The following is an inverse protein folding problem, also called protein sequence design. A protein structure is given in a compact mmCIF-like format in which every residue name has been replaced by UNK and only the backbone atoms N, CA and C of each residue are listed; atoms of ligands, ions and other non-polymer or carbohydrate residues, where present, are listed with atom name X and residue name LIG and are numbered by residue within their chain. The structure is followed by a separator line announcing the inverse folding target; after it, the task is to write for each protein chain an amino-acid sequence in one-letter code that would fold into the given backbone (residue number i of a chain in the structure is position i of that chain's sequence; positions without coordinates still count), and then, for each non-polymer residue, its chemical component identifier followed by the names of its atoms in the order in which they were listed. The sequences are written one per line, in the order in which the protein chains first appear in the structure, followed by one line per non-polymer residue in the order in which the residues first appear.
data_IF_466669445900
#
_entry.id   IF_466669445900
#
_cell.length_a   1.000
_cell.length_b   1.000
_cell.length_c   1.000
_cell.angle_alpha   90.00
_cell.angle_beta   90.00
_cell.angle_gamma   90.00
#
_symmetry.space_group_name_H-M   'P 1'
#
loop_
_entity.id
_entity.type
_entity.pdbx_description
1 polymer ?
#
# COMPACT_ATOMS: atom_id res chain seq x y z
N UNK A 1 24.61 17.72 -1.04
CA UNK A 1 24.64 18.56 -0.20
C UNK A 1 23.02 17.78 0.38
N UNK A 2 22.47 17.91 0.26
CA UNK A 2 21.29 16.97 0.90
C UNK A 2 21.11 15.72 1.62
N UNK A 3 21.86 14.61 1.23
CA UNK A 3 22.44 13.78 1.90
C UNK A 3 23.58 13.89 3.38
N UNK A 4 23.89 15.05 3.21
CA UNK A 4 25.07 15.41 4.41
C UNK A 4 23.96 16.45 5.62
N UNK A 5 23.23 17.36 5.11
CA UNK A 5 22.22 17.31 6.34
C UNK A 5 20.96 16.05 6.45
N UNK A 6 20.49 15.11 5.89
CA UNK A 6 19.72 14.04 6.71
C UNK A 6 20.54 13.70 7.51
N UNK A 7 21.79 13.42 7.10
CA UNK A 7 23.00 12.28 8.42
C UNK A 7 23.33 13.31 9.55
N UNK A 8 23.24 14.64 9.42
CA UNK A 8 23.73 15.54 10.52
C UNK A 8 22.31 15.92 11.25
N UNK A 9 20.95 15.53 10.78
CA UNK A 9 19.72 15.41 11.13
C UNK A 9 19.50 14.57 12.43
N UNK A 10 19.63 13.06 11.40
CA UNK A 10 19.65 12.12 12.14
C UNK A 10 20.21 12.05 13.30
N UNK A 11 21.44 12.54 13.14
CA UNK A 11 22.68 12.22 14.38
C UNK A 11 22.38 13.06 15.50
N UNK A 12 21.47 14.68 14.99
CA UNK A 12 21.18 15.26 16.38
C UNK A 12 20.00 15.01 16.86
N UNK A 13 18.85 14.19 15.85
CA UNK A 13 18.05 13.55 16.65
C UNK A 13 18.45 11.95 17.51
N UNK A 14 19.43 11.30 16.97
CA UNK A 14 20.13 10.43 18.04
C UNK A 14 20.47 10.98 19.15
N UNK A 15 21.21 12.03 19.11
CA UNK A 15 22.22 12.63 19.95
C UNK A 15 21.65 13.22 21.25
N UNK A 16 20.03 13.46 20.97
CA UNK A 16 18.91 14.17 21.63
C UNK A 16 18.81 13.12 22.17
N UNK A 17 17.86 11.86 21.71
CA UNK A 17 17.67 11.00 22.05
C UNK A 17 18.41 9.85 23.14
N UNK A 18 19.91 10.24 22.94
CA UNK A 18 20.78 9.45 23.77
C UNK A 18 21.24 10.11 25.13
N UNK A 19 21.23 11.38 25.33
CA UNK A 19 21.17 11.83 26.44
C UNK A 19 19.98 11.83 27.45
N UNK A 20 19.59 10.56 27.58
CA UNK A 20 18.29 9.72 28.71
C UNK A 20 19.15 8.72 29.42
N UNK A 21 19.54 8.24 30.87
CA UNK A 21 20.53 7.50 31.19
C UNK A 21 20.36 6.24 31.25
N UNK A 22 20.96 5.60 30.36
CA UNK A 22 21.82 4.13 29.58
C UNK A 22 20.78 3.35 31.11
N UNK A 23 20.81 1.83 30.57
CA UNK A 23 20.67 0.79 31.08
C UNK A 23 21.46 -0.04 30.20
N UNK A 24 22.44 -0.95 30.68
CA UNK A 24 23.88 -1.61 30.26
C UNK A 24 22.98 -2.68 28.85
N UNK A 25 24.45 -3.08 27.81
CA UNK A 25 25.18 -3.69 26.70
C UNK A 25 24.93 -5.34 27.52
N UNK A 26 24.16 -6.31 26.90
CA UNK A 26 24.99 -7.76 26.63
C UNK A 26 25.70 -8.08 25.42
N UNK A 27 26.62 -8.61 25.02
CA UNK A 27 27.36 -8.83 23.85
C UNK A 27 26.89 -9.80 23.18
N UNK A 28 27.01 -9.84 21.89
CA UNK A 28 26.45 -10.67 21.09
C UNK A 28 27.46 -11.72 20.82
N UNK A 29 26.49 -13.26 20.61
CA UNK A 29 27.46 -14.21 20.00
C UNK A 29 28.00 -14.19 18.38
N UNK A 30 28.94 -14.96 18.45
CA UNK A 30 30.16 -15.37 17.61
C UNK A 30 29.25 -15.98 16.13
N UNK A 31 29.47 -15.47 14.74
CA UNK A 31 29.46 -15.70 13.84
C UNK A 31 29.83 -16.82 13.24
N UNK A 32 29.15 -17.70 12.68
CA UNK A 32 30.08 -19.13 12.06
C UNK A 32 30.21 -18.63 10.69
N UNK A 33 31.13 -19.26 10.07
CA UNK A 33 31.53 -19.22 8.57
C UNK A 33 30.18 -19.18 7.22
N UNK A 34 30.12 -18.32 6.57
CA UNK A 34 29.29 -18.58 5.53
C UNK A 34 28.82 -19.31 4.79
N UNK A 35 28.04 -20.23 4.08
CA UNK A 35 28.30 -21.90 2.94
C UNK A 35 27.45 -20.81 1.88
N UNK A 36 28.12 -21.66 0.85
CA UNK A 36 28.18 -21.02 -0.82
C UNK A 36 26.59 -21.30 -1.15
N UNK A 37 25.94 -20.51 -1.80
CA UNK A 37 24.46 -20.43 -2.21
C UNK A 37 24.09 -22.35 -2.93
N UNK A 38 25.40 -22.41 -3.50
CA UNK A 38 25.37 -23.90 -4.72
C UNK A 38 25.22 -25.29 -3.19
N UNK A 39 25.52 -24.94 -2.40
CA UNK A 39 25.63 -26.16 -1.23
C UNK A 39 24.33 -25.92 -0.38
N UNK A 40 23.70 -24.91 -0.03
CA UNK A 40 22.26 -24.75 0.21
C UNK A 40 21.17 -25.15 -0.47
N UNK A 41 21.18 -25.06 -1.85
CA UNK A 41 20.46 -25.55 -2.65
C UNK A 41 20.58 -27.46 -2.83
N UNK A 42 22.05 -27.62 -3.07
CA UNK A 42 21.90 -29.05 -3.20
C UNK A 42 21.71 -29.70 -1.95
N UNK A 43 21.80 -29.20 -0.95
CA UNK A 43 21.02 -29.44 0.67
C UNK A 43 19.42 -29.61 0.91
N UNK A 44 18.66 -28.58 0.34
CA UNK A 44 17.29 -28.66 -0.55
C UNK A 44 16.66 -29.62 -1.08
N UNK A 45 17.80 -29.65 -2.60
CA UNK A 45 16.87 -30.85 -2.94
C UNK A 45 17.29 -32.08 -2.46
N UNK A 46 18.06 -32.48 -1.76
CA UNK A 46 18.20 -33.91 -1.05
C UNK A 46 17.61 -34.19 0.19
N UNK A 47 16.44 -32.98 0.92
CA UNK A 47 16.12 -33.03 2.41
C UNK A 47 14.51 -33.13 1.96
N UNK A 48 13.72 -33.27 0.45
CA UNK A 48 12.78 -33.28 0.14
C UNK A 48 11.44 -32.70 0.67
N UNK A 49 11.57 -31.45 0.85
CA UNK A 49 10.40 -30.21 1.47
C UNK A 49 10.16 -29.67 0.12
N UNK A 50 8.71 -29.79 -0.04
CA UNK A 50 8.15 -29.21 -1.23
C UNK A 50 7.44 -28.08 -1.64
N UNK A 51 8.24 -27.02 -0.39
CA UNK A 51 7.78 -25.20 -0.68
C UNK A 51 8.92 -24.79 -0.80
N UNK A 52 10.34 -25.08 -0.82
CA UNK A 52 11.22 -24.13 -1.37
C UNK A 52 11.47 -24.07 -2.26
N UNK A 53 11.42 -25.82 -2.91
CA UNK A 53 11.45 -25.86 -4.12
C UNK A 53 10.44 -25.58 -5.36
N UNK A 54 9.27 -24.84 -4.47
CA UNK A 54 8.01 -24.37 -4.83
C UNK A 54 8.31 -22.56 -5.30
N UNK A 55 9.02 -21.79 -4.20
CA UNK A 55 9.50 -20.91 -4.24
C UNK A 55 10.56 -20.74 -5.43
N UNK A 56 11.48 -21.36 -5.48
CA UNK A 56 12.10 -21.11 -6.27
C UNK A 56 11.91 -21.23 -7.77
N UNK A 57 10.83 -22.46 -7.94
CA UNK A 57 10.24 -22.17 -9.33
C UNK A 57 9.13 -20.98 -9.52
N UNK A 58 8.53 -20.61 -8.48
CA UNK A 58 7.99 -18.84 -8.74
C UNK A 58 8.83 -18.29 -8.98
N UNK A 59 9.53 -18.06 -8.68
CA UNK A 59 11.12 -17.19 -8.58
C UNK A 59 11.40 -17.06 -10.60
N UNK A 60 11.33 -18.41 -10.72
CA UNK A 60 11.35 -18.35 -12.25
C UNK A 60 10.31 -17.77 -13.42
N UNK A 61 9.41 -18.61 -12.86
CA UNK A 61 8.14 -17.98 -13.44
C UNK A 61 7.71 -16.77 -13.90
N UNK A 62 7.93 -16.06 -12.13
CA UNK A 62 7.97 -14.85 -11.90
C UNK A 62 8.51 -13.90 -13.17
N UNK A 63 10.11 -14.15 -13.86
CA UNK A 63 10.86 -13.71 -14.43
C UNK A 63 10.19 -13.51 -16.29
N UNK A 64 9.03 -14.26 -16.40
CA UNK A 64 8.50 -13.91 -17.45
C UNK A 64 7.25 -12.80 -17.87
N UNK A 65 6.69 -12.30 -16.44
CA UNK A 65 5.41 -11.67 -16.85
C UNK A 65 5.88 -10.43 -16.37
N UNK A 66 4.53 -9.16 -16.94
CA UNK A 66 4.85 -8.01 -17.32
C UNK A 66 4.87 -7.55 -16.20
N UNK A 67 5.28 -6.38 -15.92
CA UNK A 67 5.85 -5.39 -14.74
C UNK A 67 3.93 -5.33 -13.79
N UNK A 68 2.92 -4.54 -14.40
CA UNK A 68 2.12 -4.54 -14.09
C UNK A 68 1.12 -6.34 -13.75
N UNK A 69 1.26 -6.77 -14.58
CA UNK A 69 0.73 -8.38 -13.90
C UNK A 69 1.46 -9.00 -12.53
N UNK A 70 2.95 -8.30 -12.63
CA UNK A 70 3.74 -8.93 -11.21
C UNK A 70 2.82 -8.24 -10.07
N UNK A 71 2.90 -6.76 -10.35
CA UNK A 71 2.18 -5.42 -9.15
C UNK A 71 1.18 -6.39 -8.35
N UNK A 72 0.33 -6.74 -9.57
CA UNK A 72 -1.36 -7.03 -9.06
C UNK A 72 -1.07 -8.55 -8.70
N UNK A 73 0.06 -9.58 -9.71
CA UNK A 73 0.18 -11.01 -8.44
C UNK A 73 0.37 -10.91 -6.98
N UNK A 74 1.58 -9.86 -6.71
CA UNK A 74 2.48 -9.91 -5.45
C UNK A 74 1.27 -9.32 -5.04
N UNK A 75 0.57 -7.99 -5.45
CA UNK A 75 -0.82 -7.57 -4.23
C UNK A 75 -1.78 -8.64 -3.63
N UNK A 76 -1.89 -9.31 -4.64
CA UNK A 76 -2.89 -10.24 -4.28
C UNK A 76 -2.60 -11.52 -3.57
N UNK A 77 -1.23 -12.04 -3.89
CA UNK A 77 -0.39 -12.77 -2.40
C UNK A 77 0.18 -12.26 -1.25
N UNK A 78 0.34 -11.33 -1.44
CA UNK A 78 0.61 -10.23 -0.08
C UNK A 78 -0.99 -10.04 0.73
N UNK A 79 -1.82 -9.91 0.20
CA UNK A 79 -3.07 -9.72 0.94
C UNK A 79 -3.96 -11.18 1.00
N UNK A 80 -3.14 -12.37 0.07
CA UNK A 80 -3.94 -13.63 0.68
C UNK A 80 -2.49 -14.01 1.70
N UNK A 81 -1.52 -13.77 2.13
CA UNK A 81 -0.67 -14.30 2.93
C UNK A 81 -1.36 -13.44 4.20
N UNK A 82 -1.00 -12.19 4.27
CA UNK A 82 -1.23 -11.09 5.35
C UNK A 82 -2.78 -11.73 6.17
N UNK A 83 -3.57 -12.34 5.46
CA UNK A 83 -4.99 -12.27 6.18
C UNK A 83 -5.38 -14.04 6.19
N UNK A 84 -4.54 -14.92 6.08
CA UNK A 84 -4.29 -16.30 6.46
C UNK A 84 -4.44 -16.20 8.07
N UNK A 85 -3.18 -15.18 8.36
CA UNK A 85 -3.34 -15.23 10.02
C UNK A 85 -4.09 -14.14 10.99
N UNK A 86 -5.08 -13.77 10.18
CA UNK A 86 -6.19 -12.79 10.89
C UNK A 86 -7.48 -13.53 11.09
N UNK A 87 -7.65 -15.18 10.80
CA UNK A 87 -8.74 -15.70 10.97
C UNK A 87 -8.86 -15.96 12.73
N UNK A 88 -10.22 -15.77 13.37
CA UNK A 88 -10.17 -16.51 14.57
C UNK A 88 -10.14 -18.21 14.53
N UNK A 89 -9.97 -18.86 15.23
CA UNK A 89 -10.64 -20.63 15.20
C UNK A 89 -12.17 -20.54 14.56
N UNK A 90 -12.59 -21.36 13.50
CA UNK A 90 -13.51 -21.80 13.80
C UNK A 90 -14.66 -22.34 14.60
N UNK A 91 -16.03 -21.24 15.12
CA UNK A 91 -16.95 -21.97 16.29
C UNK A 91 -17.47 -23.46 16.05
N UNK A 92 -17.30 -24.09 16.74
CA UNK A 92 -17.62 -25.57 16.76
C UNK A 92 -19.07 -25.41 16.62
N UNK A 93 -19.46 -26.63 15.56
CA UNK A 93 -21.01 -26.64 15.19
C UNK A 93 -21.79 -27.17 16.23
N UNK A 94 -22.75 -25.92 16.55
CA UNK A 94 -23.92 -26.37 17.13
C UNK A 94 -25.10 -27.26 17.02
N UNK A 95 -25.09 -28.56 17.40
CA UNK A 95 -25.78 -29.59 17.31
C UNK A 95 -27.01 -30.03 17.94
N UNK A 96 -27.94 -28.53 17.54
CA UNK A 96 -29.54 -28.83 18.71
C UNK A 96 -30.04 -28.19 17.02
N UNK A 97 -30.93 -29.52 17.26
CA UNK A 97 -31.95 -29.38 15.36
C UNK A 97 -33.33 -28.56 15.99
N UNK A 98 -33.78 -28.47 14.81
CA UNK A 98 -35.35 -28.57 14.33
C UNK A 98 -36.39 -27.98 15.08
N UNK A 99 -36.89 -26.95 14.94
CA UNK A 99 -38.04 -26.79 14.30
C UNK A 99 -38.37 -25.64 13.21
N UNK A 100 -38.92 -26.10 11.75
CA UNK A 100 -39.10 -25.21 10.51
C UNK A 100 -40.66 -25.02 10.30
N UNK A 101 -40.67 -23.70 10.08
CA UNK A 101 -42.08 -23.07 9.77
C UNK A 101 -41.35 -22.30 8.58
N UNK A 102 -42.22 -22.29 7.10
CA UNK A 102 -41.69 -21.61 5.71
C UNK A 102 -42.15 -20.18 5.87
N UNK A 103 -41.69 -19.63 6.18
CA UNK A 103 -41.12 -18.41 6.05
C UNK A 103 -40.06 -18.04 5.19
N UNK A 104 -40.57 -17.81 4.05
CA UNK A 104 -38.86 -17.74 2.99
C UNK A 104 -38.31 -16.64 3.33
N UNK A 105 -37.53 -16.45 3.82
CA UNK A 105 -36.18 -15.67 4.15
C UNK A 105 -35.11 -16.75 3.79
N UNK A 106 -34.97 -16.15 2.95
CA UNK A 106 -33.32 -16.50 2.01
C UNK A 106 -32.56 -16.81 3.02
N UNK A 107 -32.12 -18.24 3.39
CA UNK A 107 -31.12 -18.51 4.04
C UNK A 107 -29.80 -17.48 3.61
N UNK A 108 -28.90 -16.98 4.20
CA UNK A 108 -27.68 -16.21 4.06
C UNK A 108 -26.89 -17.49 3.43
N UNK A 109 -26.19 -17.52 2.44
CA UNK A 109 -24.84 -18.97 2.29
C UNK A 109 -24.06 -18.78 3.25
N UNK A 110 -23.85 -20.24 3.41
CA UNK A 110 -22.56 -20.78 4.94
C UNK A 110 -21.21 -20.26 4.25
N UNK A 111 -20.67 -19.60 5.10
CA UNK A 111 -19.25 -18.85 4.95
C UNK A 111 -18.38 -20.16 3.82
N UNK A 112 -18.57 -21.54 3.45
CA UNK A 112 -18.09 -22.09 2.87
C UNK A 112 -18.75 -22.00 1.11
N UNK A 113 -19.59 -21.62 0.90
CA UNK A 113 -20.39 -21.21 -0.16
C UNK A 113 -20.06 -19.67 -0.56
N UNK A 114 -20.22 -18.66 0.21
CA UNK A 114 -19.94 -17.84 0.05
C UNK A 114 -18.06 -17.81 -0.35
N UNK A 115 -17.01 -18.36 0.54
CA UNK A 115 -15.78 -18.38 -0.39
C UNK A 115 -15.57 -18.93 -1.05
N UNK A 116 -16.45 -20.16 -1.69
CA UNK A 116 -16.34 -21.06 -2.91
C UNK A 116 -16.81 -19.66 -4.05
N UNK A 117 -17.74 -18.85 -4.14
CA UNK A 117 -18.34 -17.87 -5.05
C UNK A 117 -17.52 -16.89 -4.76
N UNK A 118 -16.77 -16.66 -4.08
CA UNK A 118 -15.44 -15.35 -4.13
C UNK A 118 -14.11 -16.04 -4.76
N UNK A 119 -13.88 -17.45 -4.46
CA UNK A 119 -12.69 -17.52 -5.12
C UNK A 119 -13.11 -17.88 -6.87
N UNK A 120 -14.49 -18.37 -6.85
CA UNK A 120 -14.77 -18.25 -8.74
C UNK A 120 -14.40 -16.90 -9.30
N UNK A 121 -15.29 -15.80 -8.30
CA UNK A 121 -15.43 -14.50 -9.01
C UNK A 121 -13.62 -13.73 -8.68
N UNK A 122 -12.67 -14.21 -8.05
CA UNK A 122 -11.37 -13.58 -8.48
C UNK A 122 -10.70 -14.53 -9.59
N UNK A 123 -11.21 -16.07 -9.48
CA UNK A 123 -10.92 -16.59 -11.20
C UNK A 123 -11.42 -15.62 -12.39
N UNK A 124 -12.41 -15.34 -12.34
CA UNK A 124 -13.04 -14.92 -13.74
C UNK A 124 -12.10 -13.38 -13.92
N UNK A 125 -11.84 -12.54 -12.57
CA UNK A 125 -10.84 -11.61 -12.34
C UNK A 125 -9.28 -11.86 -13.23
N UNK A 126 -8.97 -13.14 -13.05
CA UNK A 126 -7.25 -13.46 -13.19
C UNK A 126 -7.80 -13.71 -15.09
N UNK A 127 -9.07 -14.19 -15.14
CA UNK A 127 -8.92 -14.52 -16.44
C UNK A 127 -9.21 -13.21 -17.69
N UNK A 128 -9.28 -12.32 -16.69
CA UNK A 128 -10.21 -10.98 -18.12
C UNK A 128 -11.73 -11.13 -17.92
N UNK A 129 -12.35 -11.83 -16.97
CA UNK A 129 -13.54 -12.21 -17.65
C UNK A 129 -14.15 -11.01 -16.40
N UNK A 130 -13.79 -9.57 -16.89
CA UNK A 130 -14.48 -8.63 -15.77
C UNK A 130 -15.93 -8.34 -15.30
N UNK A 131 -16.53 -8.06 -16.78
CA UNK A 131 -18.41 -8.37 -16.17
C UNK A 131 -19.05 -9.55 -15.47
N UNK A 132 -18.16 -10.43 -15.97
CA UNK A 132 -18.78 -11.66 -14.63
C UNK A 132 -18.11 -11.77 -13.36
N UNK A 133 -16.73 -11.33 -13.21
CA UNK A 133 -16.24 -10.87 -11.79
C UNK A 133 -17.47 -9.84 -11.12
N UNK A 134 -17.62 -9.08 -11.70
CA UNK A 134 -18.14 -7.77 -11.23
C UNK A 134 -19.39 -7.84 -11.00
N UNK A 135 -20.09 -8.73 -11.21
CA UNK A 135 -21.42 -9.18 -11.09
C UNK A 135 -21.71 -10.22 -10.07
N UNK A 136 -20.69 -10.96 -9.89
CA UNK A 136 -21.12 -12.06 -8.88
C UNK A 136 -20.24 -11.13 -7.54
N UNK A 137 -19.25 -10.32 -7.76
CA UNK A 137 -18.96 -9.62 -6.42
C UNK A 137 -19.69 -8.64 -5.65
N UNK A 138 -20.88 -8.46 -6.50
CA UNK A 138 -21.78 -7.66 -6.61
C UNK A 138 -22.50 -8.21 -5.43
N UNK A 139 -23.04 -9.55 -5.83
CA UNK A 139 -23.79 -10.22 -5.23
C UNK A 139 -23.41 -10.89 -3.41
N UNK A 140 -21.72 -11.27 -3.64
CA UNK A 140 -20.72 -11.52 -2.58
C UNK A 140 -20.85 -10.66 -1.65
N UNK A 141 -21.09 -9.24 -2.01
CA UNK A 141 -20.89 -7.73 -0.72
C UNK A 141 -22.21 -7.83 0.22
N UNK A 142 -23.13 -7.83 -0.77
CA UNK A 142 -24.73 -8.11 0.01
C UNK A 142 -24.94 -9.21 0.55
N UNK A 143 -24.53 -10.68 0.14
CA UNK A 143 -24.34 -12.00 1.33
C UNK A 143 -23.08 -11.83 2.07
N UNK A 144 -22.11 -11.04 2.34
CA UNK A 144 -20.97 -11.28 2.84
C UNK A 144 -21.23 -11.38 4.58
N UNK A 145 -20.44 -12.78 5.27
CA UNK A 145 -20.75 -12.96 6.40
C UNK A 145 -20.68 -12.26 7.79
N UNK A 146 -19.32 -11.49 6.72
CA UNK A 146 -19.06 -10.41 7.79
C UNK A 146 -18.48 -8.79 6.87
N UNK A 147 -18.04 -7.79 7.88
CA UNK A 147 -17.48 -6.91 6.96
C UNK A 147 -16.24 -6.57 6.54
N UNK A 148 -15.19 -7.80 6.79
CA UNK A 148 -14.31 -7.06 5.72
C UNK A 148 -14.39 -7.80 4.67
N UNK A 149 -15.03 -9.02 4.64
CA UNK A 149 -15.51 -10.10 3.67
C UNK A 149 -16.41 -9.04 2.58
N UNK A 150 -17.11 -8.35 2.86
CA UNK A 150 -17.63 -7.28 2.01
C UNK A 150 -16.99 -6.25 1.59
N UNK A 151 -15.91 -5.76 2.78
CA UNK A 151 -15.36 -4.69 1.81
C UNK A 151 -14.18 -5.56 0.32
N UNK A 152 -13.86 -6.54 1.37
CA UNK A 152 -12.88 -7.19 0.29
C UNK A 152 -13.43 -7.54 -1.10
N UNK A 153 -14.80 -7.95 -1.24
CA UNK A 153 -15.39 -8.19 -2.45
C UNK A 153 -15.92 -6.88 -2.70
N UNK A 154 -16.02 -5.42 -2.36
CA UNK A 154 -15.67 -3.98 -3.28
C UNK A 154 -14.57 -3.69 -3.58
N UNK A 155 -13.71 -3.98 -2.91
CA UNK A 155 -12.52 -3.92 -3.81
C UNK A 155 -11.90 -4.42 -5.20
N UNK A 156 -12.10 -5.54 -5.11
CA UNK A 156 -11.93 -6.45 -6.44
C UNK A 156 -13.16 -6.49 -7.34
N UNK A 157 -14.50 -5.38 -6.83
CA UNK A 157 -15.59 -5.22 -7.52
C UNK A 157 -15.34 -3.81 -8.31
N UNK A 158 -14.35 -2.80 -7.84
CA UNK A 158 -14.20 -1.58 -8.65
C UNK A 158 -13.07 -2.06 -9.42
N UNK A 159 -11.89 -2.67 -9.32
CA UNK A 159 -10.99 -2.83 -10.03
C UNK A 159 -11.81 -3.56 -10.99
N UNK A 160 -12.56 -4.55 -11.18
CA UNK A 160 -13.40 -5.32 -12.29
C UNK A 160 -14.02 -3.92 -12.85
N UNK A 161 -14.96 -3.23 -12.90
CA UNK A 161 -15.34 -2.18 -13.14
C UNK A 161 -14.32 -1.24 -14.03
N UNK A 162 -13.40 -0.44 -12.93
CA UNK A 162 -11.92 0.38 -13.95
C UNK A 162 -11.32 -0.47 -15.13
N UNK A 163 -11.23 -2.09 -15.08
CA UNK A 163 -10.86 -2.56 -15.86
C UNK A 163 -11.93 -2.93 -17.30
N UNK A 164 -13.08 -2.80 -17.06
CA UNK A 164 -14.36 -2.51 -18.31
C UNK A 164 -14.16 -1.29 -18.76
N UNK A 165 -13.89 -0.17 -17.85
CA UNK A 165 -13.84 0.89 -18.34
C UNK A 165 -12.93 1.33 -19.42
N UNK A 166 -11.67 1.01 -19.04
CA UNK A 166 -10.76 0.89 -19.96
C UNK A 166 -10.53 0.13 -20.98
N UNK A 167 -11.56 -1.10 -21.42
CA UNK A 167 -11.63 -1.92 -22.45
C UNK A 167 -12.43 -1.04 -23.29
N UNK A 168 -13.62 -0.14 -22.77
CA UNK A 168 -14.07 0.16 -23.68
C UNK A 168 -13.74 1.67 -24.42
N UNK A 169 -12.97 2.12 -23.24
CA UNK A 169 -12.22 3.41 -23.57
C UNK A 169 -11.42 2.99 -24.97
N UNK A 170 -11.05 2.18 -25.38
CA UNK A 170 -10.01 1.07 -26.23
C UNK A 170 -10.33 0.74 -26.90
N UNK A 171 -11.89 0.46 -27.08
CA UNK A 171 -12.42 -0.13 -28.55
C UNK A 171 -13.15 0.96 -29.14
N UNK A 172 -14.02 2.10 -28.18
CA UNK A 172 -14.51 3.25 -29.09
C UNK A 172 -12.89 4.59 -30.19
N UNK A 173 -11.73 3.72 -29.71
CA UNK A 173 -10.71 4.89 -30.53
C UNK A 173 -11.35 4.22 -31.98
N UNK A 174 -11.41 5.28 -32.86
CA UNK A 174 -11.53 4.57 -34.20
C UNK A 174 -10.90 4.05 -35.02
N UNK A 175 -10.67 2.77 -36.29
CA UNK A 175 -9.78 2.49 -36.76
C UNK A 175 -9.12 3.58 -37.09
N UNK A 176 -8.05 3.92 -37.21
CA UNK A 176 -7.26 5.22 -37.60
C UNK A 176 -7.33 4.78 -38.97
N UNK A 177 -8.42 5.83 -39.63
CA UNK A 177 -8.72 6.14 -41.19
C UNK A 177 -7.53 6.67 -41.46
N UNK A 178 -6.10 6.00 -42.23
CA UNK A 178 -5.43 6.39 -42.88
C UNK A 178 -5.63 7.34 -43.64
N UNK A 179 -5.46 9.04 -42.84
CA UNK A 179 -5.98 10.27 -43.49
C UNK A 179 -4.76 10.43 -44.41
N UNK A 180 -4.87 10.73 -45.61
CA UNK A 180 -3.62 10.88 -46.86
C UNK A 180 -3.56 12.00 -46.60
N UNK A 181 -1.74 12.01 -46.44
CA UNK A 181 -0.49 12.59 -45.88
C UNK A 181 -1.32 14.06 -46.43
N UNK A 182 -1.72 15.12 -44.97
CA UNK A 182 -1.81 16.37 -45.05
C UNK A 182 -0.12 16.75 -44.73
N UNK A 183 0.17 17.95 -46.07
CA UNK A 183 1.50 18.71 -45.91
C UNK A 183 1.81 18.52 -44.41
N UNK A 184 2.88 18.02 -44.07
CA UNK A 184 4.22 18.69 -43.28
C UNK A 184 4.24 19.81 -42.15
N UNK A 185 3.19 19.99 -41.42
CA UNK A 185 3.71 20.68 -40.31
C UNK A 185 3.54 19.32 -38.76
N UNK A 186 4.62 19.25 -38.72
CA UNK A 186 5.41 18.11 -37.45
C UNK A 186 3.91 18.87 -36.33
N UNK A 187 3.18 18.05 -35.96
CA UNK A 187 2.40 18.09 -34.45
C UNK A 187 3.45 18.55 -33.65
N UNK A 188 2.94 19.64 -32.82
CA UNK A 188 3.77 20.18 -31.90
C UNK A 188 3.71 18.70 -30.82
N UNK A 189 5.02 18.91 -30.33
CA UNK A 189 5.04 17.41 -29.55
C UNK A 189 4.76 17.61 -28.13
N UNK A 190 3.98 16.56 -28.49
CA UNK A 190 3.18 16.49 -27.08
C UNK A 190 3.83 16.31 -25.64
N UNK A 191 3.50 17.19 -24.67
CA UNK A 191 3.80 17.88 -23.65
C UNK A 191 4.54 16.21 -22.81
N UNK A 192 6.15 16.45 -22.62
CA UNK A 192 6.37 14.93 -21.75
C UNK A 192 5.46 14.16 -20.48
N UNK A 193 5.55 13.16 -20.74
CA UNK A 193 3.93 12.63 -19.82
C UNK A 193 4.88 13.21 -18.28
N UNK A 194 4.14 12.73 -17.07
CA UNK A 194 4.44 13.07 -15.87
C UNK A 194 4.27 12.17 -15.09
N UNK A 195 5.13 11.84 -14.32
CA UNK A 195 4.60 10.17 -13.48
C UNK A 195 4.62 11.42 -12.20
N UNK A 196 3.93 10.41 -11.29
CA UNK A 196 3.76 11.06 -9.98
C UNK A 196 4.74 9.61 -8.80
N UNK A 197 5.33 10.17 -8.17
CA UNK A 197 6.14 9.39 -7.40
C UNK A 197 5.85 9.72 -5.74
N UNK A 198 5.30 8.35 -5.31
CA UNK A 198 4.66 8.53 -3.72
C UNK A 198 6.26 8.37 -2.94
N UNK A 199 5.88 9.36 -1.95
CA UNK A 199 7.24 9.01 -0.57
C UNK A 199 6.45 9.88 0.47
N UNK A 200 5.51 9.20 0.56
CA UNK A 200 4.53 9.31 2.08
C UNK A 200 5.26 8.35 3.14
N UNK A 201 5.90 7.53 3.11
CA UNK A 201 6.04 6.29 4.07
C UNK A 201 6.92 7.31 4.84
N UNK A 202 7.71 8.30 4.10
CA UNK A 202 8.86 9.08 4.82
C UNK A 202 8.23 10.11 5.88
N UNK A 203 6.78 10.26 5.57
CA UNK A 203 6.35 11.02 6.45
C UNK A 203 5.57 10.43 7.86
N UNK A 204 5.21 8.98 7.19
CA UNK A 204 4.83 8.22 7.94
C UNK A 204 5.73 7.61 9.74
N UNK A 205 7.10 7.51 8.94
CA UNK A 205 7.97 7.44 10.05
C UNK A 205 8.51 8.64 10.55
N UNK A 206 8.53 9.75 10.27
CA UNK A 206 8.61 10.82 11.32
C UNK A 206 7.72 10.69 12.27
N UNK A 207 5.92 10.46 11.85
CA UNK A 207 4.68 10.41 12.86
C UNK A 207 4.74 9.07 13.66
N UNK A 208 5.55 7.93 13.52
CA UNK A 208 5.65 6.65 14.28
C UNK A 208 6.73 6.85 15.43
N UNK A 209 7.60 7.89 14.99
CA UNK A 209 8.71 8.27 16.22
C UNK A 209 8.19 9.62 16.91
N UNK A 210 7.04 9.63 16.26
CA UNK A 210 6.29 10.85 17.22
C UNK A 210 5.97 10.35 18.31
N UNK A 211 5.15 9.86 17.64
CA UNK A 211 3.94 8.61 18.65
C UNK A 211 4.67 8.35 19.87
N UNK A 212 5.67 7.54 19.44
CA UNK A 212 6.59 6.69 20.27
C UNK A 212 7.36 7.46 21.64
N UNK A 213 7.23 8.96 21.09
CA UNK A 213 8.29 9.70 21.99
C UNK A 213 7.06 10.49 23.25
N UNK A 214 6.13 10.85 22.29
CA UNK A 214 4.64 11.47 22.84
C UNK A 214 4.40 11.12 24.50
N UNK A 215 4.47 10.11 24.97
CA UNK A 215 4.11 9.55 26.13
C UNK A 215 5.35 9.64 27.39
N UNK A 216 6.28 9.60 26.80
CA UNK A 216 7.44 10.08 28.03
C UNK A 216 8.36 11.59 27.84
N UNK A 217 7.97 12.23 26.41
CA UNK A 217 8.30 13.75 26.21
C UNK A 217 7.12 14.58 25.46
N UNK A 218 6.36 14.69 25.67
CA UNK A 218 4.94 14.53 25.04
C UNK A 218 5.25 16.13 24.27
N UNK A 219 6.21 17.09 24.75
CA UNK A 219 6.55 18.49 24.18
C UNK A 219 7.46 18.07 22.75
N UNK A 220 8.35 16.99 22.61
CA UNK A 220 8.94 16.51 22.18
C UNK A 220 8.61 15.85 20.93
N UNK A 221 7.29 14.72 21.08
CA UNK A 221 6.33 14.30 20.57
C UNK A 221 5.45 15.08 19.33
N UNK A 222 4.90 16.01 20.64
CA UNK A 222 3.81 17.06 19.08
C UNK A 222 5.38 17.69 18.79
N UNK A 223 6.47 18.15 19.39
CA UNK A 223 7.32 19.17 18.47
C UNK A 223 7.73 18.65 17.04
N UNK A 224 8.37 17.28 17.00
CA UNK A 224 8.54 16.29 15.81
C UNK A 224 7.15 15.99 15.40
N UNK A 225 5.93 15.43 15.83
CA UNK A 225 4.62 15.44 15.18
C UNK A 225 4.26 16.43 14.21
N UNK A 226 4.30 17.50 14.76
CA UNK A 226 4.16 19.20 13.98
C UNK A 226 5.16 19.49 12.93
N UNK A 227 6.30 19.20 12.92
CA UNK A 227 7.46 19.22 11.97
C UNK A 227 8.28 18.59 11.33
N UNK A 228 7.98 17.14 11.54
CA UNK A 228 8.54 15.85 11.09
C UNK A 228 7.80 16.19 9.60
N UNK A 229 6.81 15.82 9.33
CA UNK A 229 6.23 15.73 7.75
C UNK A 229 6.65 17.03 7.15
N UNK A 230 6.21 18.23 7.31
CA UNK A 230 7.11 19.53 6.79
C UNK A 230 8.15 19.61 6.55
N UNK A 231 9.13 18.88 7.36
CA UNK A 231 10.49 18.89 7.16
C UNK A 231 11.30 17.77 5.70
N UNK A 232 10.39 16.91 5.64
CA UNK A 232 10.67 15.99 4.58
C UNK A 232 9.94 16.25 2.94
N UNK A 233 8.53 17.38 3.41
CA UNK A 233 8.65 18.32 2.59
C UNK A 233 9.36 18.99 1.69
N UNK A 234 9.76 19.74 2.81
CA UNK A 234 10.59 21.16 2.69
C UNK A 234 12.04 19.98 2.06
N UNK A 235 12.73 19.47 2.17
CA UNK A 235 13.56 18.41 1.57
C UNK A 235 13.65 17.67 0.24
N UNK A 236 12.36 17.41 0.17
CA UNK A 236 11.62 17.14 -1.54
C UNK A 236 11.25 18.22 -2.10
N UNK A 237 11.78 19.70 -1.82
CA UNK A 237 11.77 20.78 -2.35
C UNK A 237 10.08 21.23 -2.70
N UNK A 238 9.07 20.58 -1.94
CA UNK A 238 7.97 20.92 -1.68
C UNK A 238 7.62 22.26 -0.68
N UNK A 239 7.93 23.51 -1.03
CA UNK A 239 7.42 24.08 0.16
C UNK A 239 5.84 24.16 0.64
N UNK A 240 5.23 24.89 -0.48
CA UNK A 240 3.73 24.85 -0.34
C UNK A 240 2.95 23.59 0.02
N UNK A 241 3.74 22.30 -0.15
CA UNK A 241 3.15 21.08 0.68
C UNK A 241 3.61 21.03 1.86
N UNK A 242 4.92 22.05 2.17
CA UNK A 242 5.13 21.70 3.39
C UNK A 242 4.07 22.57 4.71
N UNK A 243 3.58 23.99 4.02
CA UNK A 243 2.69 24.52 4.82
C UNK A 243 1.59 24.24 4.83
N UNK A 244 0.90 23.27 4.03
CA UNK A 244 -0.27 22.86 3.63
C UNK A 244 -0.34 21.61 5.07
N UNK A 245 0.94 20.69 5.07
CA UNK A 245 1.57 19.53 5.73
C UNK A 245 1.03 20.29 6.90
N UNK A 246 1.69 21.29 7.71
CA UNK A 246 1.86 22.06 9.21
C UNK A 246 0.70 21.85 9.24
N UNK A 247 -0.39 23.13 8.64
CA UNK A 247 -1.58 23.36 8.73
C UNK A 247 -2.81 22.51 9.32
N UNK A 248 -2.42 21.39 8.46
CA UNK A 248 -3.23 20.09 8.94
C UNK A 248 -3.07 19.33 9.70
N UNK A 249 -1.82 19.36 10.17
CA UNK A 249 -1.54 18.85 11.51
C UNK A 249 -1.26 19.41 12.87
N UNK A 250 -1.33 20.67 12.52
CA UNK A 250 -1.82 21.68 13.53
C UNK A 250 -3.10 21.35 13.90
N UNK A 251 -3.97 22.06 12.39
CA UNK A 251 -5.45 22.47 12.53
C UNK A 251 -6.70 21.30 12.54
N UNK A 252 -6.61 19.98 12.27
CA UNK A 252 -7.15 18.82 13.04
C UNK A 252 -7.08 17.97 14.16
N UNK A 253 -5.84 17.48 14.66
CA UNK A 253 -5.94 17.39 16.22
C UNK A 253 -6.90 18.96 17.02
N UNK A 254 -6.67 20.24 16.83
CA UNK A 254 -6.96 21.03 17.21
C UNK A 254 -8.79 20.77 17.18
N UNK A 255 -9.32 21.42 16.18
CA UNK A 255 -10.35 21.26 15.86
C UNK A 255 -10.96 20.09 16.25
N UNK A 256 -10.71 18.70 16.09
CA UNK A 256 -11.04 17.34 16.47
C UNK A 256 -11.29 17.31 18.24
N UNK A 257 -10.38 17.94 18.78
CA UNK A 257 -9.83 17.85 20.42
C UNK A 257 -10.92 18.87 20.91
N UNK A 258 -11.22 19.90 19.96
CA UNK A 258 -12.08 20.70 20.57
C UNK A 258 -13.57 20.47 20.56
N UNK A 259 -13.77 19.89 19.27
CA UNK A 259 -15.13 19.08 19.20
C UNK A 259 -15.28 17.85 20.51
N UNK A 260 -13.73 17.14 20.36
CA UNK A 260 -14.24 16.03 21.90
C UNK A 260 -14.62 16.74 22.76
N UNK A 261 -13.47 17.65 23.24
CA UNK A 261 -14.10 18.13 24.92
C UNK A 261 -15.55 18.89 24.79
N UNK A 262 -16.22 19.48 23.70
CA UNK A 262 -17.31 20.02 23.97
C UNK A 262 -18.05 18.94 23.70
N UNK A 263 -18.21 18.04 23.29
CA UNK A 263 -18.97 16.47 23.10
C UNK A 263 -18.80 16.16 25.21
N UNK A 264 -17.70 16.16 25.51
CA UNK A 264 -17.53 15.31 26.43
C UNK A 264 -18.02 16.26 27.70
N UNK A 265 -18.45 17.55 27.55
CA UNK A 265 -18.62 18.35 28.35
C UNK A 265 -20.38 18.53 28.28
N UNK A 266 -21.19 18.01 26.99
CA UNK A 266 -22.24 17.95 27.09
C UNK A 266 -22.97 16.47 27.50
N UNK A 267 -22.24 15.61 27.74
CA UNK A 267 -22.12 13.92 28.36
C UNK A 267 -22.44 14.03 29.53
N UNK A 268 -21.31 14.61 29.90
CA UNK A 268 -21.07 15.09 31.71
C UNK A 268 -22.28 15.43 32.24
N UNK A 269 -22.56 16.74 31.58
CA UNK A 269 -23.42 17.59 31.84
C UNK A 269 -25.31 16.89 31.88
N UNK A 270 -25.38 16.46 30.91
CA UNK A 270 -26.85 15.30 30.72
C UNK A 270 -26.97 13.84 31.85
N UNK A 271 -25.88 13.71 32.16
CA UNK A 271 -26.05 12.60 33.35
C UNK A 271 -25.76 13.30 34.84
N UNK A 272 -26.10 14.68 34.89
CA UNK A 272 -26.25 14.78 36.29
C UNK A 272 -25.02 15.22 37.14
N UNK A 273 -23.44 15.09 36.41
CA UNK A 273 -22.76 14.91 36.95
C UNK A 273 -21.90 16.32 37.33
N UNK A 274 -21.14 16.11 38.54
CA UNK A 274 -20.48 17.20 39.36
C UNK A 274 -19.06 17.61 38.56
N UNK A 275 -19.64 19.30 38.77
CA UNK A 275 -18.03 20.33 37.79
C UNK A 275 -17.26 19.14 37.73
N UNK A 276 -16.41 18.97 38.71
CA UNK A 276 -15.06 17.73 38.49
C UNK A 276 -15.35 16.65 37.51
N UNK A 277 -16.17 16.30 37.67
CA UNK A 277 -16.42 14.69 36.35
C UNK A 277 -16.49 15.75 34.89
N UNK A 278 -17.54 16.38 34.87
CA UNK A 278 -17.70 17.05 33.47
C UNK A 278 -15.97 18.01 33.11
N UNK A 279 -15.02 18.05 33.96
CA UNK A 279 -14.00 18.59 33.54
C UNK A 279 -12.96 17.56 33.09
N UNK A 280 -12.97 16.34 33.55
CA UNK A 280 -12.41 15.56 33.19
C UNK A 280 -12.91 14.51 32.09
N UNK A 281 -14.47 14.80 31.97
CA UNK A 281 -14.73 14.26 30.60
C UNK A 281 -14.62 14.90 29.29
N UNK A 282 -14.58 16.29 29.81
CA UNK A 282 -14.08 17.21 28.38
C UNK A 282 -12.75 16.80 27.96
N UNK A 283 -11.93 16.88 29.07
CA UNK A 283 -10.55 16.58 28.93
C UNK A 283 -10.20 15.13 28.17
N UNK A 284 -10.81 13.81 28.71
CA UNK A 284 -10.79 12.73 27.75
C UNK A 284 -11.21 12.79 26.12
N UNK A 285 -12.56 13.17 25.97
CA UNK A 285 -12.95 12.75 25.04
C UNK A 285 -12.15 14.33 24.12
N UNK A 286 -11.46 15.21 24.53
CA UNK A 286 -10.48 16.36 24.11
C UNK A 286 -9.15 15.03 23.40
N UNK A 287 -9.19 14.50 24.39
CA UNK A 287 -7.72 14.12 24.03
C UNK A 287 -7.50 12.92 22.97
N UNK A 288 -9.02 12.41 23.19
CA UNK A 288 -9.27 11.47 22.42
C UNK A 288 -9.75 12.33 20.61
N UNK A 289 -10.61 13.02 20.74
CA UNK A 289 -10.38 14.24 20.13
C UNK A 289 -9.69 14.60 19.03
N UNK A 290 -8.68 14.87 19.64
CA UNK A 290 -7.01 15.08 19.41
C UNK A 290 -6.29 14.07 18.79
N UNK A 291 -5.95 13.12 19.30
CA UNK A 291 -5.44 12.13 18.61
C UNK A 291 -6.36 11.50 17.37
N UNK A 292 -7.78 11.08 17.54
CA UNK A 292 -7.93 11.11 16.29
C UNK A 292 -8.10 11.91 15.01
N UNK A 293 -8.20 13.39 15.29
CA UNK A 293 -7.64 14.38 14.32
C UNK A 293 -6.55 14.58 13.74
N UNK A 294 -5.36 13.60 14.79
CA UNK A 294 -3.74 13.66 14.39
C UNK A 294 -3.67 12.47 13.42
N UNK A 295 -4.19 10.89 13.33
CA UNK A 295 -4.52 10.29 12.85
C UNK A 295 -4.97 10.45 11.41
N UNK A 296 -6.10 11.38 11.24
CA UNK A 296 -6.17 11.70 9.88
C UNK A 296 -5.77 12.78 9.10
N UNK A 297 -5.02 14.02 9.83
CA UNK A 297 -4.01 14.43 9.18
C UNK A 297 -2.89 13.61 8.67
N UNK A 298 -2.32 12.53 9.40
CA UNK A 298 -1.21 11.59 8.97
C UNK A 298 -1.48 10.90 7.93
N UNK A 299 -2.92 10.48 7.57
CA UNK A 299 -3.33 9.60 6.21
C UNK A 299 -3.81 10.61 5.19
N UNK A 300 -4.17 11.71 5.37
CA UNK A 300 -4.30 12.94 4.76
C UNK A 300 -3.31 13.38 3.38
N UNK A 301 -1.95 13.37 4.76
CA UNK A 301 -0.90 14.32 4.35
C UNK A 301 0.06 12.79 3.71
N UNK A 302 -0.45 11.65 4.14
CA UNK A 302 0.98 10.73 3.27
C UNK A 302 0.16 10.11 1.77
N UNK A 303 -1.34 10.23 1.70
CA UNK A 303 -1.49 9.71 1.00
C UNK A 303 -2.14 11.09 -0.45
N UNK A 304 -2.05 12.16 0.04
CA UNK A 304 -2.53 13.12 -0.66
C UNK A 304 -1.62 14.19 -0.91
N UNK A 305 -0.65 14.52 0.08
CA UNK A 305 0.33 15.68 -0.53
C UNK A 305 1.16 15.40 -0.90
N UNK A 306 1.72 13.92 -0.20
CA UNK A 306 3.48 13.23 0.10
C UNK A 306 3.75 12.62 -1.58
N UNK A 307 3.35 13.51 -2.47
CA UNK A 307 3.10 13.17 -3.99
C UNK A 307 4.47 14.06 -5.11
N UNK A 308 5.30 12.99 -5.24
CA UNK A 308 6.39 14.20 -6.38
C UNK A 308 6.32 13.91 -7.43
N UNK A 309 6.11 15.38 -8.17
CA UNK A 309 6.06 14.92 -10.16
C UNK A 309 7.31 14.94 -10.59
N UNK A 310 7.84 13.66 -11.17
CA UNK A 310 8.76 13.65 -12.04
C UNK A 310 8.57 13.58 -13.49
N UNK A 311 9.43 14.52 -14.15
CA UNK A 311 9.35 13.99 -15.28
C UNK A 311 9.80 12.47 -15.77
N UNK A 312 8.85 12.02 -16.70
CA UNK A 312 8.63 10.94 -16.93
C UNK A 312 9.97 10.41 -17.74
N UNK A 313 10.81 9.41 -17.00
CA UNK A 313 11.58 9.02 -17.49
C UNK A 313 11.46 8.27 -19.27
N UNK A 314 12.14 9.20 -20.17
CA UNK A 314 12.61 9.15 -21.77
C UNK A 314 11.95 7.22 -21.42
N UNK A 315 10.59 7.04 -22.52
CA UNK A 315 10.78 5.37 -22.23
C UNK A 315 11.63 4.95 -22.77
N UNK A 316 12.30 3.46 -21.80
CA UNK A 316 13.44 2.67 -21.69
C UNK A 316 13.05 2.29 -23.24
N UNK A 317 11.83 2.29 -24.04
CA UNK A 317 11.42 1.41 -25.32
C UNK A 317 12.11 2.62 -26.63
N UNK A 318 12.69 3.43 -26.13
CA UNK A 318 13.34 4.40 -27.23
C UNK A 318 15.20 4.44 -26.62
N UNK A 319 15.67 3.77 -25.78
CA UNK A 319 16.97 3.28 -25.38
C UNK A 319 17.24 2.57 -26.55
N UNK A 320 18.35 3.20 -28.25
CA UNK A 320 18.81 2.29 -28.32
C UNK A 320 19.53 1.25 -28.80
N UNK A 321 18.99 -0.27 -28.21
CA UNK A 321 19.85 -0.99 -27.47
C UNK A 321 20.76 -1.81 -28.69
N UNK A 322 22.15 -1.11 -28.19
CA UNK A 322 23.55 -1.34 -29.18
C UNK A 322 23.54 -2.99 -28.40
N UNK A 323 23.61 -3.98 -28.97
CA UNK A 323 23.58 -5.47 -28.63
C UNK A 323 25.08 -5.77 -29.19
N UNK A 324 26.36 -6.41 -29.41
CA UNK A 324 27.02 -7.08 -29.85
C UNK A 324 26.47 -8.31 -30.23
N UNK A 325 26.92 -8.89 -31.38
CA UNK A 325 26.77 -10.24 -31.61
C UNK A 325 27.32 -10.83 -32.62
N UNK A 326 27.95 -11.94 -31.99
CA UNK A 326 28.69 -12.81 -32.57
C UNK A 326 27.90 -14.43 -33.03
N UNK A 327 27.80 -14.52 -34.74
CA UNK A 327 27.62 -15.86 -35.05
C UNK A 327 28.01 -16.80 -36.11
N UNK A 328 28.28 -17.93 -35.66
CA UNK A 328 29.13 -18.78 -36.17
C UNK A 328 28.40 -18.69 -37.82
N UNK A 329 29.40 -19.17 -38.95
CA UNK A 329 29.24 -19.49 -40.43
C UNK A 329 29.08 -20.91 -40.35
N UNK A 330 28.43 -21.33 -41.67
CA UNK A 330 28.20 -22.63 -41.95
C UNK A 330 29.56 -23.61 -42.45
N UNK A 331 30.38 -22.31 -42.68
CA UNK A 331 31.14 -22.89 -43.97
C UNK A 331 32.88 -22.82 -42.85
N UNK A 332 32.71 -22.82 -41.83
CA UNK A 332 33.92 -22.01 -40.94
C UNK A 332 33.66 -20.32 -40.81
N UNK A 333 34.18 -20.19 -39.58
CA UNK A 333 34.44 -18.60 -39.05
C UNK A 333 33.57 -17.79 -38.45
N UNK A 334 33.58 -16.78 -37.82
CA UNK A 334 32.35 -15.88 -36.96
C UNK A 334 32.11 -14.14 -37.77
N UNK A 335 30.58 -14.39 -37.93
CA UNK A 335 30.50 -12.70 -38.29
C UNK A 335 30.56 -11.98 -36.56
N UNK A 336 30.90 -10.88 -36.89
CA UNK A 336 30.74 -9.83 -35.96
C UNK A 336 29.86 -8.71 -36.20
N UNK A 337 28.69 -8.49 -35.44
CA UNK A 337 28.10 -7.14 -35.68
C UNK A 337 27.75 -6.48 -34.72
N UNK A 338 26.71 -5.24 -34.96
CA UNK A 338 25.83 -5.39 -33.90
C UNK A 338 24.43 -4.83 -34.52
N UNK A 339 23.65 -5.70 -33.75
CA UNK A 339 22.34 -5.74 -33.45
C UNK A 339 21.80 -4.06 -32.38
N UNK A 340 20.80 -4.15 -33.54
CA UNK A 340 19.60 -2.53 -32.13
C UNK A 340 18.45 -2.93 -32.54
N UNK A 341 17.57 -1.98 -31.94
CA UNK A 341 16.58 -1.72 -32.51
C UNK A 341 16.84 0.26 -32.22
N UNK A 342 16.31 0.70 -33.45
CA UNK A 342 16.91 1.86 -33.76
C UNK A 342 15.75 2.61 -33.78
#
# INVERSE_FOLDING_TARGET
MARRWAVRLLSTIALACYALPAFAEEPAPSLAPAMSPREQIRRLLVMGHGDEAREAIADQLASEISMHERAALLELHAMGTTWRWARPPSPMPDTTGTNASPSGKESKPSAAEWNTSFEVARNDLARGAFAAAARRLGVLVDTAPDLVDASRSTELRSLAFDALRDRSASSDRPPTTTTPASLDVPPPASPPAQRTRWYGWQTLIADGVAIVITPVAPVAGAALYLTGGPTVHVMNWNIARAGTSLGIRAGLPLGAGLLGALSGAVMGAANGSHESSVALNSAAFGVAGAGAGAICAMIVDSAVIAKERMPAEPSKAALTTIRPSAAPRREGGFDVGIAGTW
#
